data_IF_267802776117
#
_entry.id   IF_267802776117
#
_cell.length_a   1.000
_cell.length_b   1.000
_cell.length_c   1.000
_cell.angle_alpha   90.00
_cell.angle_beta   90.00
_cell.angle_gamma   90.00
#
_symmetry.space_group_name_H-M   'P 1'
#
loop_
_entity.id
_entity.type
_entity.pdbx_description
1 polymer ?
#
# COMPACT_ATOMS: atom_id res chain seq x y z
N UNK A 1 -3.80 0.57 -12.22
CA UNK A 1 -3.24 -0.09 -11.39
C UNK A 1 -1.69 0.82 -11.44
N UNK A 2 -0.83 0.49 -12.09
CA UNK A 2 0.44 0.75 -12.86
C UNK A 2 0.45 2.83 -12.93
N UNK A 3 -0.49 2.95 -13.83
CA UNK A 3 -0.93 4.64 -13.99
C UNK A 3 -1.35 5.60 -12.83
N UNK A 4 -2.48 4.87 -12.13
CA UNK A 4 -3.34 5.16 -10.79
C UNK A 4 -2.04 5.53 -9.65
N UNK A 5 -1.53 4.16 -9.37
CA UNK A 5 -0.70 4.05 -8.14
C UNK A 5 0.80 5.36 -8.25
N UNK A 6 1.01 5.35 -9.78
CA UNK A 6 2.84 5.72 -10.08
C UNK A 6 3.33 6.92 -10.87
N UNK A 7 1.96 7.32 -11.64
CA UNK A 7 1.51 8.48 -12.54
C UNK A 7 1.92 7.77 -13.63
N UNK A 8 2.76 6.59 -14.22
CA UNK A 8 3.13 6.26 -15.07
C UNK A 8 2.54 5.66 -16.17
N UNK A 9 2.72 5.60 -17.40
CA UNK A 9 2.18 4.61 -18.55
C UNK A 9 3.57 3.60 -19.13
N UNK A 10 2.96 2.48 -19.18
CA UNK A 10 4.01 1.36 -19.57
C UNK A 10 3.37 1.05 -21.32
N UNK A 11 4.89 1.06 -22.10
CA UNK A 11 4.55 0.49 -23.14
C UNK A 11 5.40 -0.79 -23.34
N UNK A 12 4.68 -1.59 -24.63
CA UNK A 12 5.12 -2.86 -24.95
C UNK A 12 5.29 -2.57 -25.92
N UNK A 13 6.64 -3.01 -26.84
CA UNK A 13 6.76 -3.39 -27.89
C UNK A 13 7.70 -4.80 -28.29
N UNK A 14 6.87 -5.82 -28.65
CA UNK A 14 7.12 -6.71 -29.36
C UNK A 14 8.77 -6.55 -30.28
N UNK A 15 9.82 -7.25 -30.41
CA UNK A 15 10.62 -7.60 -31.30
C UNK A 15 10.29 -9.15 -31.82
N UNK A 16 10.47 -9.48 -32.77
CA UNK A 16 10.00 -10.81 -32.81
C UNK A 16 11.67 -12.19 -32.73
N UNK A 17 12.75 -10.92 -32.37
CA UNK A 17 13.77 -11.86 -32.35
C UNK A 17 14.30 -12.28 -31.02
N UNK A 18 14.04 -11.36 -29.80
CA UNK A 18 14.12 -11.92 -28.45
C UNK A 18 13.02 -11.38 -27.96
N UNK A 19 12.44 -12.85 -27.29
CA UNK A 19 11.26 -13.29 -26.08
C UNK A 19 11.97 -11.63 -25.15
N UNK A 20 12.04 -10.61 -24.84
CA UNK A 20 11.70 -9.66 -24.04
C UNK A 20 11.01 -8.72 -24.35
N UNK A 21 9.68 -8.33 -23.93
CA UNK A 21 8.99 -7.03 -24.25
C UNK A 21 9.13 -6.63 -22.80
N UNK A 22 10.46 -5.49 -23.25
CA UNK A 22 9.46 -4.03 -21.98
C UNK A 22 10.50 -2.59 -22.73
N UNK A 23 9.58 -1.99 -23.03
CA UNK A 23 10.34 -0.85 -23.78
C UNK A 23 9.35 0.65 -23.07
N UNK A 24 9.73 0.49 -21.60
CA UNK A 24 10.26 1.77 -20.73
C UNK A 24 8.57 2.30 -20.35
N UNK A 25 9.02 2.91 -19.30
CA UNK A 25 8.09 3.97 -18.91
C UNK A 25 7.95 4.99 -19.79
N UNK A 26 6.59 6.00 -19.55
CA UNK A 26 6.84 7.46 -20.24
C UNK A 26 5.98 8.25 -18.83
N UNK A 27 6.42 8.76 -18.30
CA UNK A 27 5.85 10.01 -17.45
C UNK A 27 5.03 11.12 -18.60
N UNK A 28 3.78 11.94 -18.12
CA UNK A 28 3.74 12.76 -18.86
C UNK A 28 3.92 13.90 -18.96
N UNK A 29 5.36 14.25 -18.13
CA UNK A 29 5.60 15.60 -18.07
C UNK A 29 6.70 15.20 -18.91
N UNK A 30 7.24 14.01 -19.51
CA UNK A 30 8.52 13.86 -20.40
C UNK A 30 8.25 13.43 -21.37
N UNK A 31 8.84 13.78 -22.83
CA UNK A 31 8.94 13.63 -24.14
C UNK A 31 9.23 11.87 -24.54
N UNK A 32 9.86 11.52 -23.84
CA UNK A 32 11.12 10.45 -23.63
C UNK A 32 10.13 9.08 -23.10
N UNK A 33 10.77 7.81 -23.51
CA UNK A 33 10.77 6.73 -22.97
C UNK A 33 11.86 6.77 -21.94
N UNK A 34 11.66 5.90 -20.67
CA UNK A 34 12.64 5.62 -20.05
C UNK A 34 12.89 3.95 -19.77
N UNK A 35 14.21 3.48 -19.61
CA UNK A 35 14.15 1.96 -19.74
C UNK A 35 14.14 2.23 -18.01
N UNK A 36 13.73 0.72 -17.50
CA UNK A 36 13.45 -0.04 -16.18
C UNK A 36 14.62 0.61 -15.19
N UNK A 37 15.19 0.21 -15.62
CA UNK A 37 16.89 0.55 -15.18
C UNK A 37 17.82 2.00 -15.20
N UNK A 38 16.75 3.13 -15.42
CA UNK A 38 16.93 4.53 -15.71
C UNK A 38 15.78 4.83 -14.70
N UNK A 39 15.00 4.34 -13.89
CA UNK A 39 13.96 5.09 -12.84
C UNK A 39 14.54 4.68 -11.29
N UNK A 40 13.58 5.35 -10.66
CA UNK A 40 14.09 5.21 -9.01
C UNK A 40 13.89 3.60 -8.62
N UNK A 41 14.40 2.99 -7.67
CA UNK A 41 14.24 2.37 -6.99
C UNK A 41 12.71 1.99 -6.77
N UNK A 42 12.40 2.76 -6.00
CA UNK A 42 10.79 2.79 -5.58
C UNK A 42 10.15 2.64 -5.87
N UNK A 43 10.01 3.40 -7.67
CA UNK A 43 9.34 2.69 -8.91
C UNK A 43 9.33 1.81 -9.09
N UNK A 44 10.40 1.21 -9.56
CA UNK A 44 10.65 0.10 -9.87
C UNK A 44 9.90 -1.28 -8.91
N UNK A 45 10.29 -1.20 -7.72
CA UNK A 45 9.98 -1.79 -6.27
C UNK A 45 8.30 -2.49 -6.78
N UNK A 46 7.82 -0.95 -6.27
CA UNK A 46 6.31 -0.46 -6.47
C UNK A 46 5.72 -1.54 -8.09
N UNK A 47 6.18 -1.18 -9.07
CA UNK A 47 5.94 -1.76 -10.48
C UNK A 47 5.66 -3.60 -9.87
N UNK A 48 6.57 -4.27 -9.57
CA UNK A 48 7.11 -5.38 -9.19
C UNK A 48 5.62 -5.90 -8.50
N UNK A 49 5.53 -5.19 -7.10
CA UNK A 49 4.50 -5.47 -6.35
C UNK A 49 3.15 -5.26 -7.22
N UNK A 50 2.82 -4.42 -7.95
CA UNK A 50 1.38 -4.58 -8.69
C UNK A 50 1.40 -5.74 -9.75
N UNK A 51 2.96 -5.85 -10.58
CA UNK A 51 2.62 -7.27 -11.48
C UNK A 51 2.02 -8.27 -10.64
N UNK A 52 3.02 -8.56 -9.61
CA UNK A 52 2.91 -9.95 -8.92
C UNK A 52 1.43 -10.13 -8.33
N UNK A 53 0.85 -8.69 -7.66
CA UNK A 53 -0.69 -8.73 -7.04
C UNK A 53 -1.34 -8.96 -7.79
N UNK A 54 -1.44 -8.54 -9.54
CA UNK A 54 -2.43 -8.90 -10.62
C UNK A 54 -1.89 -9.98 -11.20
N UNK A 55 -1.10 -11.20 -10.83
CA UNK A 55 -0.77 -12.25 -11.40
C UNK A 55 -1.24 -13.64 -10.52
N UNK A 56 -1.68 -13.08 -9.48
CA UNK A 56 -2.03 -14.15 -8.32
C UNK A 56 -3.54 -14.59 -8.36
N UNK A 57 -3.88 -15.44 -8.07
CA UNK A 57 -5.56 -16.23 -8.04
C UNK A 57 -6.13 -16.26 -6.82
N UNK A 58 -7.15 -16.14 -6.56
CA UNK A 58 -8.33 -17.00 -5.63
C UNK A 58 -7.56 -17.78 -4.54
N UNK A 59 -7.36 -17.45 -3.10
CA UNK A 59 -6.50 -18.33 -1.96
C UNK A 59 -5.33 -18.29 -1.88
N UNK A 60 -4.35 -17.51 -3.15
CA UNK A 60 -3.24 -17.25 -3.00
C UNK A 60 -2.87 -16.23 -1.61
N UNK A 61 -1.33 -16.76 -1.21
CA UNK A 61 -0.79 -15.33 -0.22
C UNK A 61 -0.30 -14.12 -0.88
N UNK A 62 -0.33 -13.06 -0.35
CA UNK A 62 0.51 -12.55 -0.73
C UNK A 62 1.54 -11.60 0.06
N UNK A 63 2.86 -11.65 0.53
CA UNK A 63 3.61 -11.10 1.27
C UNK A 63 4.38 -10.14 0.79
N UNK A 64 4.68 -8.82 1.77
CA UNK A 64 5.43 -7.64 1.35
C UNK A 64 5.71 -6.96 1.99
N UNK A 65 7.05 -6.68 2.43
CA UNK A 65 7.65 -5.96 3.25
C UNK A 65 7.95 -4.46 2.87
N UNK A 66 7.19 -3.16 3.62
CA UNK A 66 8.03 -1.82 3.46
C UNK A 66 7.59 -1.70 1.53
N UNK A 67 6.00 -1.64 1.75
CA UNK A 67 5.85 -0.80 0.62
C UNK A 67 5.81 0.10 0.24
N UNK A 68 5.68 0.40 0.84
CA UNK A 68 5.83 2.70 1.00
C UNK A 68 7.42 3.13 0.31
N UNK A 69 8.59 2.08 0.45
CA UNK A 69 9.54 2.66 0.40
C UNK A 69 9.84 3.70 -1.01
N UNK A 70 10.49 4.77 -0.30
CA UNK A 70 10.92 5.70 -1.87
C UNK A 70 9.91 6.12 -2.49
N UNK A 71 8.45 6.08 -2.10
CA UNK A 71 7.27 6.25 -2.79
C UNK A 71 6.39 7.99 -2.18
N UNK A 72 6.08 8.75 -3.20
CA UNK A 72 5.17 9.88 -2.69
C UNK A 72 4.09 9.20 -1.76
N UNK A 73 3.69 10.30 -0.89
CA UNK A 73 2.16 9.65 0.12
C UNK A 73 1.47 9.64 -0.72
N UNK A 74 0.61 10.18 -1.96
CA UNK A 74 -0.32 9.90 -2.82
C UNK A 74 -0.47 8.07 -3.18
N UNK A 75 1.37 7.63 -3.88
CA UNK A 75 0.82 6.79 -4.38
C UNK A 75 0.42 5.62 -2.99
N UNK A 76 1.37 5.72 -2.17
CA UNK A 76 1.20 4.61 -1.10
C UNK A 76 -0.72 5.09 -0.63
N UNK A 77 -1.37 6.09 -0.56
CA UNK A 77 -2.46 5.94 -0.44
C UNK A 77 -3.68 5.20 -1.28
N UNK A 78 -2.98 5.11 -3.03
CA UNK A 78 -3.47 4.16 -3.51
C UNK A 78 -3.02 2.67 -3.82
N UNK A 79 -1.80 2.58 -2.97
CA UNK A 79 -1.65 1.01 -2.79
C UNK A 79 -2.68 0.65 -1.89
N UNK A 80 -2.76 1.28 -0.84
CA UNK A 80 -3.91 1.00 -0.26
C UNK A 80 -4.80 0.15 -0.65
N UNK A 81 -5.52 1.16 -1.64
CA UNK A 81 -7.04 0.92 -2.57
C UNK A 81 -6.57 -0.55 -3.58
N UNK A 82 -5.39 -0.78 -4.07
CA UNK A 82 -4.98 -2.16 -4.63
C UNK A 82 -5.25 -3.10 -4.17
N UNK A 83 -4.55 -2.92 -2.40
CA UNK A 83 -4.23 -4.28 -1.55
C UNK A 83 -6.01 -4.45 -1.11
N UNK A 84 -6.52 -3.68 -1.18
CA UNK A 84 -8.14 -3.96 -0.71
C UNK A 84 -8.24 -4.04 -1.96
N UNK A 85 -8.51 -4.01 -3.09
CA UNK A 85 -8.97 -4.37 -4.39
C UNK A 85 -8.29 -6.25 -4.94
N UNK A 86 -7.49 -6.76 -4.15
CA UNK A 86 -6.59 -8.12 -4.50
C UNK A 86 -7.40 -8.61 -2.87
N UNK A 87 -7.79 -8.06 -1.81
CA UNK A 87 -8.48 -8.84 -1.05
C UNK A 87 -10.06 -8.70 -1.56
N UNK A 88 -10.68 -8.20 -1.85
CA UNK A 88 -11.54 -8.51 -3.02
C UNK A 88 -11.99 -9.77 -3.98
N UNK A 89 -10.68 -10.21 -4.40
CA UNK A 89 -10.59 -10.98 -5.10
C UNK A 89 -10.51 -12.52 -4.38
N UNK A 90 -10.37 -12.48 -2.87
CA UNK A 90 -9.91 -13.37 -2.53
C UNK A 90 -8.38 -14.17 -2.43
N UNK A 91 -7.75 -13.14 -2.28
CA UNK A 91 -6.59 -12.81 -2.68
C UNK A 91 -5.83 -12.63 -0.74
N UNK A 92 -4.72 -13.28 0.06
CA UNK A 92 -4.83 -12.91 1.41
C UNK A 92 -3.56 -12.00 1.14
N UNK A 93 -3.73 -10.87 2.24
CA UNK A 93 -2.38 -10.00 1.82
C UNK A 93 -2.23 -9.44 3.17
N UNK A 94 -0.62 -9.50 3.33
CA UNK A 94 0.14 -9.74 4.70
C UNK A 94 1.28 -8.88 4.53
N UNK A 95 0.92 -7.54 5.29
CA UNK A 95 1.51 -6.17 4.93
C UNK A 95 2.50 -5.81 6.27
N UNK A 96 4.36 -5.90 6.13
CA UNK A 96 4.79 -5.13 6.85
C UNK A 96 4.74 -3.76 6.48
N UNK A 97 4.77 -2.37 7.50
CA UNK A 97 4.41 -0.97 7.09
C UNK A 97 4.68 -0.31 8.28
N UNK A 98 5.46 0.93 8.35
CA UNK A 98 5.93 1.66 9.21
C UNK A 98 5.18 3.00 8.42
N UNK A 99 3.81 3.04 7.39
CA UNK A 99 3.46 4.07 6.94
C UNK A 99 2.32 4.12 7.52
N UNK A 100 2.11 5.74 8.20
CA UNK A 100 0.61 6.59 8.61
C UNK A 100 -0.27 6.41 7.95
N UNK A 101 0.05 6.93 6.10
CA UNK A 101 -0.40 6.95 5.48
C UNK A 101 -1.30 5.92 4.77
N UNK A 102 -0.71 4.82 4.80
CA UNK A 102 -1.64 3.81 4.48
C UNK A 102 -2.45 3.38 5.17
N UNK A 103 -2.22 3.12 6.64
CA UNK A 103 -2.91 2.67 7.69
C UNK A 103 -3.99 3.97 8.06
N UNK A 104 -3.76 5.27 7.33
CA UNK A 104 -5.11 6.00 7.51
C UNK A 104 -5.96 6.04 6.15
N UNK A 105 -5.20 5.21 5.44
CA UNK A 105 -6.19 4.92 3.84
C UNK A 105 -7.04 3.88 3.97
N UNK A 106 -6.18 2.92 5.08
CA UNK A 106 -7.17 1.50 5.15
C UNK A 106 -8.47 1.90 5.79
N UNK A 107 -8.47 2.74 6.97
CA UNK A 107 -9.35 3.51 7.69
C UNK A 107 -10.39 3.52 6.77
N UNK A 108 -10.13 4.77 6.22
CA UNK A 108 -10.69 5.62 4.95
C UNK A 108 -12.13 4.60 4.42
N UNK A 109 -11.08 3.74 3.75
CA UNK A 109 -12.03 2.83 2.49
C UNK A 109 -13.04 1.80 3.78
N UNK A 110 -11.97 1.54 5.02
CA UNK A 110 -13.24 0.86 5.49
C UNK A 110 -14.48 1.31 6.01
N UNK A 111 -14.52 2.46 6.74
CA UNK A 111 -15.35 3.90 6.70
C UNK A 111 -16.45 4.30 5.63
N UNK A 112 -16.22 3.69 4.10
CA UNK A 112 -16.38 3.88 3.07
C UNK A 112 -17.32 2.83 2.66
N UNK A 113 -17.18 1.40 3.50
CA UNK A 113 -17.79 0.45 3.49
C UNK A 113 -17.31 -0.65 2.09
N UNK A 114 -16.20 -0.15 1.65
CA UNK A 114 -15.46 -0.89 0.59
C UNK A 114 -14.97 -2.18 0.80
N UNK A 115 -14.53 -2.54 1.66
CA UNK A 115 -14.01 -3.27 2.45
C UNK A 115 -14.64 -3.88 4.04
N UNK A 116 -14.53 -5.01 4.16
CA UNK A 116 -15.85 -5.82 5.41
C UNK A 116 -14.75 -5.41 6.76
N UNK A 117 -15.04 -4.76 7.99
CA UNK A 117 -14.42 -5.45 9.09
C UNK A 117 -13.25 -6.15 9.52
N UNK A 118 -13.55 -7.66 8.70
CA UNK A 118 -13.07 -8.58 8.92
C UNK A 118 -12.03 -8.82 7.91
N UNK A 119 -12.13 -7.78 7.04
CA UNK A 119 -11.07 -8.03 5.75
C UNK A 119 -9.51 -7.92 6.26
N UNK A 120 -10.25 -6.78 7.54
CA UNK A 120 -8.47 -5.91 8.11
C UNK A 120 -8.15 -6.45 9.34
N UNK A 121 -6.94 -7.07 9.41
CA UNK A 121 -6.64 -7.27 10.66
C UNK A 121 -5.06 -6.46 11.37
N UNK A 122 -5.03 -5.43 12.13
CA UNK A 122 -3.68 -5.03 12.03
C UNK A 122 -3.03 -5.27 13.93
N UNK A 123 -1.85 -5.70 13.41
CA UNK A 123 -0.67 -6.56 14.63
C UNK A 123 0.25 -5.56 14.43
N UNK A 124 -0.06 -4.79 15.87
CA UNK A 124 1.06 -4.11 16.21
C UNK A 124 1.89 -4.93 16.87
N UNK A 125 3.26 -4.42 16.75
CA UNK A 125 4.78 -4.97 17.86
C UNK A 125 5.18 -3.57 17.88
N UNK A 126 5.46 -4.04 19.31
CA UNK A 126 6.24 -2.70 20.29
C UNK A 126 7.16 -3.78 20.50
N UNK A 127 8.84 -3.19 20.47
CA UNK A 127 10.10 -3.45 21.01
C UNK A 127 9.92 -4.90 22.00
N UNK A 128 8.88 -4.61 23.20
CA UNK A 128 9.21 -5.30 23.87
C UNK A 128 7.37 -6.56 24.47
N UNK A 129 6.81 -6.30 23.55
CA UNK A 129 5.29 -7.05 23.73
C UNK A 129 5.23 -7.93 22.62
N UNK A 130 4.05 -8.92 22.59
CA UNK A 130 3.80 -10.10 21.57
C UNK A 130 3.12 -9.16 20.59
N UNK A 131 3.00 -9.21 19.51
CA UNK A 131 1.86 -8.80 18.50
C UNK A 131 0.33 -8.11 19.15
N UNK A 132 0.15 -7.11 19.33
CA UNK A 132 -1.52 -6.76 19.61
C UNK A 132 -2.13 -6.43 18.31
N UNK A 133 -3.62 -7.08 18.17
CA UNK A 133 -4.22 -7.57 17.25
C UNK A 133 -5.50 -6.21 17.61
N UNK A 134 -5.47 -5.05 16.26
CA UNK A 134 -6.06 -3.96 16.64
C UNK A 134 -6.71 -3.91 15.21
N UNK A 135 -8.57 -3.79 15.71
CA UNK A 135 -9.15 -4.14 14.60
C UNK A 135 -9.48 -2.38 14.39
N UNK A 136 -10.45 -2.74 12.67
CA UNK A 136 -10.95 -1.51 12.32
C UNK A 136 -12.59 -1.48 12.14
N UNK A 137 -13.38 -0.94 12.46
CA UNK A 137 -14.61 -0.93 12.79
C UNK A 137 -15.12 0.97 12.62
N UNK A 138 -15.81 1.16 11.24
CA UNK A 138 -16.38 2.45 10.85
C UNK A 138 -15.33 3.43 10.64
N UNK A 139 -14.03 2.51 10.09
CA UNK A 139 -12.98 3.62 10.46
C UNK A 139 -12.15 3.68 11.68
N UNK A 140 -12.78 3.67 12.64
CA UNK A 140 -12.07 3.49 14.01
C UNK A 140 -11.10 2.52 14.79
N UNK A 141 -10.13 2.58 15.10
CA UNK A 141 -9.70 1.36 15.71
C UNK A 141 -10.22 1.13 17.02
N UNK A 142 -10.47 -0.03 17.45
CA UNK A 142 -11.72 -0.98 18.33
C UNK A 142 -10.02 -1.92 18.95
N UNK A 143 -10.55 -3.04 19.87
CA UNK A 143 -10.35 -4.28 20.45
C UNK A 143 -11.44 -5.18 19.66
N UNK A 144 -11.24 -6.22 20.08
CA UNK A 144 -11.99 -7.21 19.89
C UNK A 144 -13.49 -7.34 19.95
N UNK A 145 -14.01 -6.71 21.50
CA UNK A 145 -14.79 -6.20 21.97
C UNK A 145 -15.66 -5.37 20.96
N UNK A 146 -15.30 -4.49 19.91
CA UNK A 146 -15.35 -3.15 19.23
C UNK A 146 -15.61 -2.37 20.28
N UNK A 147 -15.07 -1.81 21.13
CA UNK A 147 -14.15 -0.89 21.94
C UNK A 147 -13.65 0.23 21.45
N UNK A 148 -13.89 1.25 21.36
CA UNK A 148 -13.24 2.56 20.17
C UNK A 148 -11.89 2.15 21.34
N UNK A 149 -10.51 2.38 20.44
CA UNK A 149 -9.00 2.16 21.26
C UNK A 149 -8.44 3.45 20.45
N UNK A 150 -7.45 3.86 21.86
CA UNK A 150 -6.38 4.60 20.87
C UNK A 150 -5.37 3.67 20.14
N UNK A 151 -4.75 4.26 19.49
CA UNK A 151 -3.42 3.11 18.42
C UNK A 151 -2.05 3.39 19.42
N UNK A 152 -1.86 2.55 19.64
CA UNK A 152 -0.29 2.76 20.67
C UNK A 152 0.29 3.45 20.20
N UNK A 153 0.96 4.50 21.41
CA UNK A 153 2.01 5.16 21.37
C UNK A 153 3.44 4.35 20.63
N UNK A 154 3.94 5.49 19.74
CA UNK A 154 5.13 5.14 19.01
C UNK A 154 5.21 5.25 17.57
N UNK A 155 4.03 4.84 17.08
CA UNK A 155 3.75 5.45 15.35
C UNK A 155 2.85 6.12 14.76
N UNK A 156 2.37 6.98 15.78
CA UNK A 156 1.18 8.52 15.48
C UNK A 156 2.28 9.86 15.95
N UNK A 157 3.04 9.20 16.82
CA UNK A 157 3.91 9.88 18.11
C UNK A 157 4.05 11.67 17.47
N UNK A 158 4.27 11.31 16.36
CA UNK A 158 4.93 12.56 15.57
C UNK A 158 3.14 13.99 15.43
N UNK A 159 3.08 14.17 16.59
CA UNK A 159 2.70 15.94 16.96
C UNK A 159 1.50 16.14 16.57
N UNK A 160 0.32 15.71 16.52
CA UNK A 160 -0.90 16.53 16.55
C UNK A 160 -0.72 18.03 17.52
N UNK A 161 -0.69 17.39 18.78
CA UNK A 161 -0.93 18.36 19.82
C UNK A 161 0.60 19.19 20.06
N UNK A 162 1.61 18.44 19.94
CA UNK A 162 2.68 19.74 19.94
C UNK A 162 2.84 20.56 18.84
N UNK A 163 2.67 19.98 17.74
CA UNK A 163 1.97 21.01 16.42
C UNK A 163 0.77 21.97 16.81
N UNK A 164 0.02 21.54 17.69
CA UNK A 164 -0.88 22.83 18.10
C UNK A 164 -0.46 23.81 19.43
N UNK A 165 0.99 23.05 19.49
CA UNK A 165 1.94 23.57 21.01
C UNK A 165 2.62 24.85 19.85
N UNK A 166 3.08 25.21 18.49
CA UNK A 166 3.48 26.33 17.86
C UNK A 166 2.73 27.16 17.40
N UNK A 167 1.19 27.34 17.99
CA UNK A 167 0.24 28.17 17.90
C UNK A 167 0.17 28.90 18.97
#
# INVERSE_FOLDING_TARGET
>A
WIKEILDLEISFTTNESIDIILNGFKDKNFSNYFLPSNISTGLNFATKIIIIGLSLKKGDIFIIENPEIHLHPKAISKFADFFAFLVSKGIQVIIETHSNYLLSKLRYINFKKEFKDEDCIIYYKDQQTDFVPIFIHSGKFTNINREKINFPTGFFDTDLDKLMEIR
#
